data_IF_513668866287
#
_entry.id   IF_513668866287
#
_cell.length_a   1.000
_cell.length_b   1.000
_cell.length_c   1.000
_cell.angle_alpha   90.00
_cell.angle_beta   90.00
_cell.angle_gamma   90.00
#
_symmetry.space_group_name_H-M   'P 1'
#
loop_
_entity.id
_entity.type
_entity.pdbx_description
1 polymer ?
#
# COMPACT_ATOMS: atom_id res chain seq x y z
N UNK A 1 -4.69 -14.94 -3.36
CA UNK A 1 -5.99 -14.57 -3.66
C UNK A 1 -5.96 -13.35 -3.27
N UNK A 2 -5.30 -12.66 -2.24
CA UNK A 2 -5.75 -11.48 -2.12
C UNK A 2 -4.96 -10.23 -3.38
N UNK A 3 -4.34 -10.67 -4.52
CA UNK A 3 -3.13 -9.87 -5.22
C UNK A 3 -4.56 -9.29 -5.72
N UNK A 4 -5.04 -9.83 -6.59
CA UNK A 4 -6.41 -8.97 -7.58
C UNK A 4 -6.59 -7.51 -6.48
N UNK A 5 -7.38 -7.60 -5.74
CA UNK A 5 -7.68 -6.83 -4.13
C UNK A 5 -6.52 -5.56 -4.34
N UNK A 6 -5.37 -6.12 -3.85
CA UNK A 6 -4.32 -4.91 -4.24
C UNK A 6 -4.08 -4.33 -5.28
N UNK A 7 -4.14 -5.20 -6.40
CA UNK A 7 -3.84 -4.35 -7.61
C UNK A 7 -5.08 -3.58 -8.37
N UNK A 8 -5.80 -4.04 -8.14
CA UNK A 8 -7.28 -3.00 -8.14
C UNK A 8 -7.54 -1.49 -7.30
N UNK A 9 -6.70 -2.09 -5.60
CA UNK A 9 -7.02 -1.07 -5.18
C UNK A 9 -5.96 0.34 -5.30
N UNK A 10 -4.64 -0.58 -5.37
CA UNK A 10 -3.32 0.36 -5.98
C UNK A 10 -3.69 1.31 -7.08
N UNK A 11 -4.20 0.28 -8.20
CA UNK A 11 -4.60 1.03 -9.63
C UNK A 11 -5.66 2.19 -9.66
N UNK A 12 -6.70 2.12 -8.15
CA UNK A 12 -7.42 2.75 -8.15
C UNK A 12 -7.01 4.35 -7.84
N UNK A 13 -6.47 4.26 -6.88
CA UNK A 13 -5.95 5.16 -6.27
C UNK A 13 -5.20 5.74 -7.19
N UNK A 14 -3.56 5.60 -7.62
CA UNK A 14 -2.69 5.60 -8.71
C UNK A 14 -3.29 6.84 -9.80
N UNK A 15 -4.67 5.61 -10.06
CA UNK A 15 -5.44 6.98 -11.44
C UNK A 15 -6.11 8.16 -10.90
N UNK A 16 -6.45 8.69 -9.76
CA UNK A 16 -7.26 9.40 -8.99
C UNK A 16 -5.79 10.32 -8.80
N UNK A 17 -4.88 9.98 -8.68
CA UNK A 17 -3.49 10.83 -8.44
C UNK A 17 -3.01 12.21 -9.70
N UNK A 18 -3.23 13.17 -9.10
CA UNK A 18 -2.94 14.60 -10.01
C UNK A 18 -1.78 14.52 -10.71
N UNK A 19 -1.66 14.94 -11.88
CA UNK A 19 -0.36 14.61 -12.44
C UNK A 19 -0.19 16.09 -12.80
N UNK A 20 0.96 16.37 -13.49
CA UNK A 20 1.65 17.44 -13.53
C UNK A 20 2.47 18.11 -12.61
N UNK A 21 3.33 17.00 -11.88
CA UNK A 21 4.21 17.53 -11.11
C UNK A 21 5.90 17.45 -12.04
N UNK A 22 6.72 17.44 -11.04
CA UNK A 22 7.78 17.35 -11.27
C UNK A 22 8.35 16.16 -11.18
N UNK A 23 7.50 15.39 -10.44
CA UNK A 23 8.60 13.45 -10.35
C UNK A 23 7.51 12.61 -11.05
N UNK A 24 7.51 11.55 -11.20
CA UNK A 24 7.59 11.03 -11.80
C UNK A 24 6.44 9.43 -10.98
N UNK A 25 5.28 8.88 -11.39
CA UNK A 25 5.04 7.77 -10.18
C UNK A 25 4.57 6.72 -10.95
N UNK A 26 5.46 5.53 -10.22
CA UNK A 26 5.36 3.84 -10.61
C UNK A 26 4.04 3.01 -10.26
N UNK A 27 3.76 2.29 -10.53
CA UNK A 27 3.02 1.38 -9.84
C UNK A 27 4.36 -0.22 -10.76
N UNK A 28 4.39 -0.62 -8.97
CA UNK A 28 5.58 -1.80 -9.13
C UNK A 28 4.68 -2.44 -8.40
N UNK A 29 4.19 -3.48 -9.08
CA UNK A 29 3.47 -4.77 -8.92
C UNK A 29 4.15 -6.47 -9.51
N UNK A 30 4.54 -6.81 -8.37
CA UNK A 30 5.42 -8.13 -7.94
C UNK A 30 4.85 -8.81 -7.61
N UNK A 31 3.66 -9.90 -8.90
CA UNK A 31 3.25 -10.85 -8.62
C UNK A 31 3.73 -12.47 -8.00
N UNK A 32 5.30 -12.31 -8.33
CA UNK A 32 5.89 -13.50 -7.76
C UNK A 32 6.22 -13.41 -6.16
N UNK A 33 6.78 -12.03 -5.99
CA UNK A 33 7.60 -12.23 -4.65
C UNK A 33 6.39 -11.63 -3.78
N UNK A 34 4.67 -11.35 -4.47
CA UNK A 34 3.88 -10.59 -3.64
C UNK A 34 4.08 -9.23 -2.82
N UNK A 35 5.08 -8.60 -3.41
CA UNK A 35 5.46 -7.16 -3.28
C UNK A 35 4.79 -5.52 -4.31
N UNK A 36 4.10 -4.83 -3.67
CA UNK A 36 2.80 -3.88 -4.32
C UNK A 36 3.13 -2.65 -3.69
N UNK A 37 3.59 -1.58 -4.69
CA UNK A 37 4.32 -0.66 -4.29
C UNK A 37 3.85 0.56 -5.21
N UNK A 38 3.61 1.66 -4.71
CA UNK A 38 3.04 3.23 -4.88
C UNK A 38 4.74 3.85 -5.16
N UNK A 39 5.18 4.20 -6.09
CA UNK A 39 6.33 4.96 -5.57
C UNK A 39 6.55 5.95 -7.02
N UNK A 40 6.72 7.80 -5.74
CA UNK A 40 6.94 8.45 -6.77
C UNK A 40 8.56 8.88 -6.58
N UNK A 41 8.87 9.15 -7.57
CA UNK A 41 10.54 9.89 -8.05
C UNK A 41 10.69 10.76 -9.08
N UNK A 42 12.02 11.59 -9.02
CA UNK A 42 12.19 12.59 -9.53
C UNK A 42 13.14 13.60 -8.64
N UNK A 43 13.05 14.78 -9.28
CA UNK A 43 13.29 16.21 -8.58
C UNK A 43 12.75 17.33 -8.43
N UNK A 44 12.45 17.75 -7.47
CA UNK A 44 12.15 19.51 -6.86
C UNK A 44 13.10 20.35 -6.90
N UNK A 45 13.43 20.80 -8.02
CA UNK A 45 14.79 21.86 -7.54
C UNK A 45 16.14 21.04 -7.83
N UNK A 46 16.74 21.13 -7.01
CA UNK A 46 18.10 20.70 -6.04
C UNK A 46 17.66 19.25 -5.29
N UNK A 47 16.21 19.40 -4.83
CA UNK A 47 15.76 17.92 -4.04
C UNK A 47 15.33 16.51 -4.69
N UNK A 48 16.04 15.73 -4.15
CA UNK A 48 15.61 14.42 -4.78
C UNK A 48 14.40 14.22 -4.25
N UNK A 49 13.57 13.48 -5.26
CA UNK A 49 12.38 12.89 -4.36
C UNK A 49 12.39 11.35 -4.78
N UNK A 50 11.97 10.99 -3.90
CA UNK A 50 11.91 9.57 -4.16
C UNK A 50 11.25 8.76 -2.18
N UNK A 51 10.34 8.42 -3.05
CA UNK A 51 8.93 8.22 -1.72
C UNK A 51 8.24 7.21 -2.28
N UNK A 52 8.20 6.03 -1.03
CA UNK A 52 7.17 4.86 -1.50
C UNK A 52 5.37 5.73 -0.60
N UNK A 53 4.61 6.04 -1.86
CA UNK A 53 3.56 6.32 -1.12
C UNK A 53 2.58 5.40 -0.37
N UNK A 54 2.38 4.35 -0.86
CA UNK A 54 1.62 3.08 -0.87
C UNK A 54 2.39 1.89 -1.04
N UNK A 55 2.63 1.04 0.00
CA UNK A 55 3.42 -0.19 -0.23
C UNK A 55 2.52 -1.34 0.95
N UNK A 56 2.38 -2.59 -0.27
CA UNK A 56 1.70 -3.86 0.57
C UNK A 56 2.44 -5.17 0.11
N UNK A 57 2.46 -5.86 0.63
CA UNK A 57 3.30 -7.25 0.43
C UNK A 57 2.29 -8.07 1.23
N UNK A 58 2.09 -9.28 0.45
CA UNK A 58 1.45 -10.23 0.96
C UNK A 58 2.59 -11.60 1.49
N UNK A 59 2.54 -12.05 2.86
CA UNK A 59 3.02 -12.84 3.56
C UNK A 59 1.98 -13.76 4.15
N UNK A 60 2.45 -15.19 4.21
CA UNK A 60 1.39 -16.11 4.87
C UNK A 60 0.03 -15.69 4.61
N UNK A 61 -0.41 -15.79 3.57
CA UNK A 61 -1.74 -15.33 3.12
C UNK A 61 -2.23 -14.00 4.02
N UNK A 62 -1.58 -13.09 4.44
CA UNK A 62 -2.11 -12.00 5.28
C UNK A 62 -1.42 -10.63 4.36
N UNK A 63 -2.35 -9.49 4.08
CA UNK A 63 -1.87 -8.78 3.43
C UNK A 63 -1.76 -7.25 4.60
N UNK A 64 -0.32 -6.98 4.31
CA UNK A 64 0.85 -6.21 4.86
C UNK A 64 0.82 -4.55 4.67
N UNK A 65 0.30 -4.00 5.55
CA UNK A 65 0.21 -2.84 5.22
C UNK A 65 1.40 -2.25 5.41
N UNK A 66 2.30 -1.64 4.80
CA UNK A 66 3.69 -1.34 5.11
C UNK A 66 4.06 -0.01 5.27
N UNK A 67 3.11 0.75 3.71
CA UNK A 67 3.11 2.34 3.98
C UNK A 67 1.92 2.85 3.68
N UNK A 68 1.64 4.19 4.02
CA UNK A 68 0.48 4.49 3.69
C UNK A 68 1.16 5.83 3.46
N UNK A 69 1.09 6.77 3.03
CA UNK A 69 1.05 8.07 2.57
C UNK A 69 0.57 9.25 2.42
N UNK A 70 -1.15 8.41 2.32
CA UNK A 70 -2.19 8.93 1.80
C UNK A 70 -3.11 9.46 2.82
N UNK A 71 -3.85 10.09 2.34
CA UNK A 71 -5.74 9.76 3.39
C UNK A 71 -6.51 9.11 3.07
N UNK A 72 -6.30 8.06 2.06
CA UNK A 72 -6.80 6.67 1.85
C UNK A 72 -6.85 5.86 3.17
N UNK A 73 -7.91 5.07 2.85
CA UNK A 73 -7.57 4.16 4.10
C UNK A 73 -7.80 2.56 3.59
N UNK A 74 -6.77 2.04 3.00
CA UNK A 74 -6.66 1.05 2.43
C UNK A 74 -7.62 0.04 3.32
N UNK A 75 -7.00 -0.30 4.60
CA UNK A 75 -7.59 -1.75 5.27
C UNK A 75 -8.67 -1.59 4.82
N UNK A 76 -9.53 -0.69 5.12
CA UNK A 76 -11.06 -0.38 5.31
C UNK A 76 -11.37 -0.71 3.94
N UNK A 77 -10.81 -0.30 2.55
CA UNK A 77 -11.37 -0.50 1.11
C UNK A 77 -10.78 -2.01 0.90
N UNK A 78 -9.57 -2.52 1.28
CA UNK A 78 -9.36 -3.95 1.23
C UNK A 78 -10.54 -4.82 1.94
N UNK A 79 -11.24 -4.75 2.60
CA UNK A 79 -12.41 -5.28 3.23
C UNK A 79 -13.59 -5.38 2.08
N UNK A 80 -13.84 -3.79 1.84
CA UNK A 80 -14.67 -3.77 1.35
C UNK A 80 -14.73 -5.07 -0.45
N UNK A 81 -13.34 -4.87 -1.02
CA UNK A 81 -13.37 -5.59 -2.00
C UNK A 81 -12.68 -7.63 -1.41
N UNK A 82 -13.31 -7.92 -0.55
CA UNK A 82 -13.57 -9.38 0.08
C UNK A 82 -12.24 -9.28 0.91
N UNK A 83 -11.29 -8.72 1.45
CA UNK A 83 -10.03 -8.82 2.12
C UNK A 83 -10.64 -9.23 3.56
N UNK A 84 -10.45 -10.44 4.31
CA UNK A 84 -10.37 -10.72 5.50
C UNK A 84 -10.27 -9.42 6.76
N UNK A 85 -10.84 -9.27 7.67
CA UNK A 85 -10.25 -8.39 8.42
C UNK A 85 -9.27 -8.52 9.28
N UNK A 86 -9.27 -9.83 9.30
CA UNK A 86 -8.10 -10.44 10.48
C UNK A 86 -6.56 -10.84 9.66
N UNK A 87 -6.95 -10.55 7.87
CA UNK A 87 -5.34 -10.59 7.58
C UNK A 87 -5.50 -9.98 6.87
N UNK A 88 -5.47 -8.95 7.87
CA UNK A 88 -4.73 -7.45 7.06
C UNK A 88 -4.15 -7.18 8.48
N UNK A 89 -2.54 -6.99 8.07
CA UNK A 89 -1.72 -6.56 9.07
C UNK A 89 -1.18 -5.47 9.07
N UNK A 90 -1.28 -3.90 9.72
CA UNK A 90 -0.91 -2.92 10.20
C UNK A 90 0.81 -3.11 10.08
N UNK A 91 2.05 -3.41 9.28
CA UNK A 91 2.86 -3.48 8.99
C UNK A 91 3.68 -2.44 9.56
N UNK A 92 3.15 -1.05 9.41
CA UNK A 92 3.55 0.24 9.67
C UNK A 92 3.57 0.17 11.27
N UNK A 93 2.72 -0.04 12.05
CA UNK A 93 2.82 -0.23 13.06
C UNK A 93 3.68 -0.76 13.82
N UNK A 94 3.42 -0.32 14.86
CA UNK A 94 5.02 -1.31 15.82
C UNK A 94 4.53 -2.55 16.43
N UNK A 95 5.08 -3.56 16.21
CA UNK A 95 4.51 -5.43 16.59
C UNK A 95 3.50 -4.80 18.05
N UNK A 96 4.09 -4.15 19.12
CA UNK A 96 3.33 -3.95 20.37
C UNK A 96 1.80 -3.31 20.44
N UNK A 97 1.92 -2.61 18.89
CA UNK A 97 0.50 -2.13 18.87
C UNK A 97 -0.45 -2.52 18.23
N UNK A 98 0.07 -3.55 17.62
CA UNK A 98 -0.66 -4.19 16.31
C UNK A 98 -2.43 -5.21 16.85
N UNK A 99 -1.71 -5.42 18.57
CA UNK A 99 -3.12 -6.19 19.52
C UNK A 99 -4.45 -4.95 19.59
N UNK A 100 -3.70 -4.10 19.29
CA UNK A 100 -5.09 -2.72 19.54
C UNK A 100 -5.31 -2.42 18.81
N UNK A 101 -5.38 -2.80 17.36
CA UNK A 101 -5.92 -2.45 16.15
C UNK A 101 -7.06 -3.14 16.05
N UNK A 102 -8.07 -3.14 14.68
CA UNK A 102 -9.30 -3.67 14.52
C UNK A 102 -8.60 -4.92 13.38
N UNK A 103 -7.06 -5.04 13.18
CA UNK A 103 -6.62 -5.59 12.48
C UNK A 103 -6.27 -7.32 12.69
N UNK A 104 -5.56 -8.26 11.70
CA UNK A 104 -4.56 -8.52 12.28
C UNK A 104 -3.30 -8.32 13.10
N UNK A 105 -2.99 -9.39 13.87
CA UNK A 105 -1.73 -9.58 14.43
C UNK A 105 -0.94 -10.45 13.60
N UNK A 106 0.86 -10.21 13.26
CA UNK A 106 1.41 -11.44 13.08
C UNK A 106 2.27 -11.70 14.15
#
# INVERSE_FOLDING_TARGET
MYRNAIKQLLSEYHSGERVGNAYESQLILDEVRDHYLWLDLGWEGSKRIYHPIMHFDIKDGRVWIQENMTDQDPAEDLIELGVERSDIVLGLQPPFKRPFTNYGVA
#
